data_IF_115187273512
#
_entry.id   IF_115187273512
#
_cell.length_a   1.000
_cell.length_b   1.000
_cell.length_c   1.000
_cell.angle_alpha   90.00
_cell.angle_beta   90.00
_cell.angle_gamma   90.00
#
_symmetry.space_group_name_H-M   'P 1'
#
loop_
_entity.id
_entity.type
_entity.pdbx_description
1 polymer ?
#
# COMPACT_ATOMS: atom_id res chain seq x y z
N UNK A 1 -18.84 -6.06 -7.58
CA UNK A 1 -19.44 -4.89 -8.03
C UNK A 1 -18.64 -4.43 -9.42
N UNK A 2 -19.20 -4.34 -10.73
CA UNK A 2 -18.40 -3.93 -11.75
C UNK A 2 -17.57 -2.52 -11.82
N UNK A 3 -16.12 -2.59 -11.01
CA UNK A 3 -15.84 -1.01 -10.68
C UNK A 3 -15.35 -1.11 -12.54
N UNK A 4 -15.12 -1.61 -13.12
CA UNK A 4 -13.55 -1.60 -14.38
C UNK A 4 -14.33 -1.68 -15.85
N UNK A 5 -15.81 -1.82 -15.84
CA UNK A 5 -16.34 -2.10 -17.48
C UNK A 5 -17.02 -0.76 -17.96
N UNK A 6 -17.01 0.20 -17.46
CA UNK A 6 -17.67 1.52 -17.74
C UNK A 6 -16.57 2.39 -17.46
N UNK A 7 -15.86 2.99 -18.40
CA UNK A 7 -14.80 4.34 -18.21
C UNK A 7 -15.41 5.65 -17.70
N UNK A 8 -14.90 5.97 -17.41
CA UNK A 8 -15.93 7.30 -16.58
C UNK A 8 -15.73 8.44 -17.95
N UNK A 9 -14.56 8.32 -18.80
CA UNK A 9 -14.52 9.07 -19.64
C UNK A 9 -13.93 8.02 -20.93
N UNK A 10 -14.50 8.51 -22.43
CA UNK A 10 -14.16 7.76 -23.50
C UNK A 10 -13.33 8.38 -24.61
N UNK A 11 -11.93 7.87 -25.16
CA UNK A 11 -11.37 8.54 -25.48
C UNK A 11 -11.69 8.47 -27.21
N UNK A 12 -11.17 9.47 -27.81
CA UNK A 12 -11.85 9.71 -29.48
C UNK A 12 -10.30 8.93 -30.18
N UNK A 13 -9.48 8.29 -29.66
CA UNK A 13 -8.70 7.43 -30.38
C UNK A 13 -9.28 6.04 -30.38
N UNK A 14 -9.39 5.18 -31.34
CA UNK A 14 -9.79 4.15 -31.22
C UNK A 14 -9.08 2.94 -30.88
N UNK A 15 -7.44 3.55 -30.90
CA UNK A 15 -6.59 2.49 -30.72
C UNK A 15 -6.23 2.56 -29.18
N UNK A 16 -6.39 3.80 -28.64
CA UNK A 16 -6.57 4.25 -26.76
C UNK A 16 -7.57 2.73 -26.35
N UNK A 17 -8.55 3.20 -26.74
CA UNK A 17 -9.78 2.50 -26.29
C UNK A 17 -9.47 0.71 -26.31
N UNK A 18 -9.02 0.65 -27.26
CA UNK A 18 -8.53 -0.76 -27.83
C UNK A 18 -7.52 -1.23 -26.74
N UNK A 19 -6.79 -0.61 -26.20
CA UNK A 19 -5.72 -0.99 -24.86
C UNK A 19 -6.56 -0.83 -23.90
N UNK A 20 -7.52 0.36 -23.41
CA UNK A 20 -8.04 -0.20 -21.96
C UNK A 20 -8.97 -0.83 -22.08
N UNK A 21 -9.80 -1.35 -23.24
CA UNK A 21 -10.74 -2.46 -23.62
C UNK A 21 -9.57 -4.11 -22.87
N UNK A 22 -8.89 -4.55 -23.73
CA UNK A 22 -7.61 -5.33 -23.59
C UNK A 22 -7.76 -5.27 -21.63
N UNK A 23 -6.92 -4.53 -21.22
CA UNK A 23 -6.56 -4.04 -19.93
C UNK A 23 -7.39 -4.66 -19.27
N UNK A 24 -9.37 -3.82 -18.97
CA UNK A 24 -10.15 -4.00 -18.51
C UNK A 24 -10.34 -6.18 -19.11
N UNK A 25 -10.43 -6.96 -19.76
CA UNK A 25 -10.60 -7.65 -19.83
C UNK A 25 -9.67 -8.64 -19.41
N UNK A 26 -8.35 -8.08 -19.08
CA UNK A 26 -7.43 -8.95 -18.33
C UNK A 26 -7.63 -8.63 -16.55
N UNK A 27 -7.62 -7.90 -16.71
CA UNK A 27 -8.13 -7.05 -14.91
C UNK A 27 -9.44 -8.60 -14.66
N UNK A 28 -10.76 -8.10 -15.17
CA UNK A 28 -11.74 -9.13 -15.12
C UNK A 28 -11.47 -10.54 -14.96
N UNK A 29 -10.58 -11.09 -15.31
CA UNK A 29 -9.68 -12.44 -15.58
C UNK A 29 -8.42 -12.52 -14.65
N UNK A 30 -8.42 -11.45 -13.68
CA UNK A 30 -7.55 -11.65 -12.60
C UNK A 30 -6.11 -11.70 -13.24
N UNK A 31 -5.99 -11.45 -14.44
CA UNK A 31 -4.51 -11.05 -15.16
C UNK A 31 -3.58 -9.71 -15.09
N UNK A 32 -3.32 -9.51 -13.95
CA UNK A 32 -2.83 -8.23 -13.40
C UNK A 32 -1.94 -7.82 -13.75
N UNK A 33 -0.87 -9.14 -14.33
CA UNK A 33 -0.11 -8.14 -15.12
C UNK A 33 0.21 -7.71 -16.56
N UNK A 34 -1.06 -8.48 -17.36
CA UNK A 34 -1.18 -8.09 -18.88
C UNK A 34 -1.94 -6.83 -18.68
N UNK A 35 -3.15 -6.87 -17.34
CA UNK A 35 -4.11 -5.29 -17.05
C UNK A 35 -2.67 -4.25 -17.05
N UNK A 36 -2.23 -4.50 -16.42
CA UNK A 36 -0.70 -3.29 -16.32
C UNK A 36 -0.21 -2.68 -17.54
N UNK A 37 0.17 -3.80 -17.75
CA UNK A 37 0.99 -3.40 -19.84
C UNK A 37 -0.03 -2.82 -20.61
N UNK A 38 -1.71 -3.12 -20.20
CA UNK A 38 -2.57 -2.28 -21.59
C UNK A 38 -2.60 -1.09 -21.09
N UNK A 39 -3.10 -1.15 -19.53
CA UNK A 39 -3.50 0.42 -19.43
C UNK A 39 -2.39 1.36 -19.18
N UNK A 40 -0.98 0.76 -19.40
CA UNK A 40 0.15 2.13 -19.37
C UNK A 40 -0.05 2.11 -21.00
N UNK A 41 0.03 1.20 -22.12
CA UNK A 41 -0.41 1.75 -23.23
C UNK A 41 -1.60 3.17 -23.34
N UNK A 42 -2.63 2.57 -23.07
CA UNK A 42 -3.76 3.53 -22.65
C UNK A 42 -3.69 4.88 -21.77
N UNK A 43 -2.85 4.04 -20.73
CA UNK A 43 -2.69 5.84 -20.13
C UNK A 43 -1.30 6.78 -21.00
N UNK A 44 -0.32 6.06 -21.77
CA UNK A 44 0.05 6.91 -22.23
C UNK A 44 0.22 8.00 -23.27
N UNK A 45 -1.17 7.76 -24.05
CA UNK A 45 -1.80 7.90 -24.70
C UNK A 45 -3.41 9.14 -24.18
N UNK A 46 -3.06 9.37 -22.92
CA UNK A 46 -4.18 10.43 -21.99
C UNK A 46 -5.11 9.66 -21.29
N UNK A 47 -5.40 8.11 -21.33
CA UNK A 47 -6.81 7.86 -21.35
C UNK A 47 -6.92 7.87 -19.17
N UNK A 48 -7.64 8.52 -18.95
CA UNK A 48 -7.64 8.68 -17.06
C UNK A 48 -8.36 7.79 -16.32
N UNK A 49 -9.54 6.60 -17.06
CA UNK A 49 -9.48 5.31 -16.64
C UNK A 49 -8.60 4.61 -16.95
N UNK A 50 -7.72 4.44 -17.75
CA UNK A 50 -6.05 3.68 -17.41
C UNK A 50 -5.83 4.16 -16.50
N UNK A 51 -5.22 5.37 -16.20
CA UNK A 51 -4.78 6.01 -14.70
C UNK A 51 -5.25 5.27 -13.61
N UNK A 52 -6.29 5.49 -13.36
CA UNK A 52 -6.94 5.21 -12.00
C UNK A 52 -6.56 3.43 -11.78
N UNK A 53 -7.41 2.95 -13.23
CA UNK A 53 -6.75 1.62 -13.01
C UNK A 53 -5.39 0.97 -12.89
N UNK A 54 -4.55 1.69 -12.83
CA UNK A 54 -3.21 1.57 -12.80
C UNK A 54 -2.79 1.89 -11.53
N UNK A 55 -3.27 2.27 -10.83
CA UNK A 55 -3.16 2.98 -9.83
C UNK A 55 -3.35 2.14 -8.52
N UNK A 56 -4.97 1.66 -8.60
CA UNK A 56 -5.60 0.86 -8.18
C UNK A 56 -4.99 -1.08 -8.01
N UNK A 57 -3.99 -1.58 -9.31
CA UNK A 57 -3.02 -2.67 -9.64
C UNK A 57 -2.11 -2.44 -8.66
N UNK A 58 -1.07 -1.28 -9.02
CA UNK A 58 -0.06 -1.27 -8.28
C UNK A 58 -0.30 -0.55 -6.63
N UNK A 59 -1.44 -0.39 -6.12
CA UNK A 59 -1.69 0.14 -4.99
C UNK A 59 -2.01 -0.65 -4.47
N UNK A 60 -2.72 -2.13 -4.75
CA UNK A 60 -3.11 -3.06 -4.11
C UNK A 60 -2.75 -3.79 -3.99
N UNK A 61 -1.34 -3.71 -4.20
CA UNK A 61 -0.54 -5.28 -3.61
C UNK A 61 -0.90 -6.47 -5.05
N UNK A 62 -1.65 -6.20 -6.21
CA UNK A 62 -1.92 -7.19 -7.29
C UNK A 62 -1.16 -7.91 -7.97
N UNK A 63 0.02 -7.05 -8.15
CA UNK A 63 1.51 -7.36 -8.97
C UNK A 63 2.37 -6.88 -7.93
N UNK A 64 3.69 -7.42 -8.19
CA UNK A 64 4.84 -7.33 -7.91
C UNK A 64 6.06 -7.44 -8.70
N UNK A 65 6.76 -5.92 -8.54
CA UNK A 65 6.69 -5.11 -7.20
C UNK A 65 5.45 -4.34 -6.79
N UNK A 66 5.15 -4.08 -6.05
CA UNK A 66 3.93 -3.05 -5.70
C UNK A 66 4.43 -1.41 -5.42
N UNK A 67 4.50 -0.51 -6.50
CA UNK A 67 4.64 0.53 -6.42
C UNK A 67 3.93 1.53 -5.86
N UNK A 68 3.85 1.99 -4.40
CA UNK A 68 2.82 3.25 -3.99
C UNK A 68 2.78 4.49 -4.66
N UNK A 69 4.25 5.09 -4.93
CA UNK A 69 4.80 6.19 -5.24
C UNK A 69 4.07 6.58 -6.52
N UNK A 70 4.05 5.20 -7.54
CA UNK A 70 3.76 5.16 -8.81
C UNK A 70 2.11 4.98 -8.41
N UNK A 71 1.66 4.50 -7.69
CA UNK A 71 0.17 4.46 -7.45
C UNK A 71 -0.66 5.66 -6.98
N UNK A 72 -0.08 6.58 -6.57
CA UNK A 72 -0.12 7.39 -6.36
C UNK A 72 -0.17 8.90 -6.79
N UNK A 73 1.43 8.43 -7.59
CA UNK A 73 0.73 9.34 -8.83
C UNK A 73 -0.38 9.34 -9.85
N UNK A 74 -0.19 7.94 -10.12
CA UNK A 74 -1.55 7.60 -11.45
C UNK A 74 -2.77 8.34 -10.73
N UNK A 75 -3.40 7.98 -9.21
CA UNK A 75 -4.46 8.51 -8.83
C UNK A 75 -4.46 10.14 -8.87
N UNK A 76 -3.71 10.96 -8.42
CA UNK A 76 -3.31 12.24 -8.59
C UNK A 76 -4.15 12.92 -10.13
N UNK A 77 -3.32 12.35 -10.69
CA UNK A 77 -3.04 12.28 -12.73
C UNK A 77 -4.45 12.19 -13.11
N UNK A 78 -5.40 10.99 -12.53
CA UNK A 78 -6.29 10.41 -12.76
C UNK A 78 -7.66 11.63 -12.42
N UNK A 79 -7.23 12.24 -10.82
CA UNK A 79 -8.10 13.28 -10.06
C UNK A 79 -8.15 14.40 -10.85
N UNK A 80 -6.92 14.85 -11.35
CA UNK A 80 -6.91 16.18 -12.37
C UNK A 80 -7.35 15.76 -13.55
N UNK A 81 -7.37 14.65 -14.09
CA UNK A 81 -8.50 14.58 -15.52
C UNK A 81 -9.76 14.68 -14.88
N UNK A 82 -10.60 14.42 -14.20
CA UNK A 82 -11.63 14.39 -13.59
C UNK A 82 -12.61 13.50 -13.14
N UNK A 83 -11.42 12.34 -12.86
CA UNK A 83 -11.97 11.04 -12.30
C UNK A 83 -12.32 10.93 -11.19
N UNK A 84 -13.75 10.89 -10.78
CA UNK A 84 -14.58 11.40 -9.42
C UNK A 84 -14.11 10.47 -8.36
N UNK A 85 -14.27 9.42 -8.32
CA UNK A 85 -13.64 8.89 -7.46
C UNK A 85 -11.18 9.11 -7.29
N UNK A 86 -10.74 8.93 -7.89
CA UNK A 86 -9.61 9.48 -7.80
C UNK A 86 -9.57 11.30 -7.27
N UNK A 87 -10.08 11.70 -7.23
CA UNK A 87 -9.87 12.82 -7.61
C UNK A 87 -10.78 13.10 -5.63
N UNK A 88 -11.93 12.36 -5.16
CA UNK A 88 -11.70 12.20 -3.51
C UNK A 88 -10.41 11.33 -3.31
N UNK A 89 -10.34 10.25 -3.50
CA UNK A 89 -9.19 9.62 -2.60
C UNK A 89 -7.41 10.17 -3.02
N UNK A 90 -7.60 11.23 -3.43
CA UNK A 90 -6.25 12.64 -3.15
C UNK A 90 -6.80 12.74 -2.55
N UNK A 91 -7.82 13.07 -2.05
CA UNK A 91 -7.94 14.08 -0.73
C UNK A 91 -7.45 13.16 0.53
N UNK A 92 -7.45 12.21 0.44
CA UNK A 92 -7.21 11.02 1.73
C UNK A 92 -5.73 11.41 1.34
N UNK A 93 -5.37 11.06 0.86
CA UNK A 93 -3.70 10.92 0.20
C UNK A 93 -3.40 12.18 0.39
N UNK A 94 -3.78 13.20 0.82
CA UNK A 94 -3.12 14.70 1.25
C UNK A 94 -3.14 15.05 2.34
N UNK A 95 -4.02 14.59 3.10
CA UNK A 95 -4.09 14.23 4.29
C UNK A 95 -3.11 13.36 5.30
N UNK A 96 -3.14 12.36 4.50
CA UNK A 96 -2.04 11.45 4.78
C UNK A 96 -0.92 11.89 5.39
N UNK A 97 -0.69 12.74 4.27
CA UNK A 97 1.03 12.74 3.77
C UNK A 97 1.36 14.24 4.68
N UNK A 98 -0.25 15.08 4.67
CA UNK A 98 0.06 15.94 6.24
C UNK A 98 -0.51 15.74 7.76
N UNK A 99 -0.44 14.75 7.67
CA UNK A 99 -0.71 13.90 9.09
C UNK A 99 -2.42 14.22 9.55
N UNK A 100 -2.80 15.03 9.37
CA UNK A 100 -4.09 15.02 9.67
C UNK A 100 -5.45 14.03 9.85
N UNK A 101 -5.25 13.03 8.85
CA UNK A 101 -5.85 11.85 8.76
C UNK A 101 -5.99 10.82 9.83
N UNK A 102 -4.71 10.82 10.42
CA UNK A 102 -4.47 10.08 12.22
C UNK A 102 -5.05 8.38 11.92
N UNK A 103 -3.48 7.94 12.85
CA UNK A 103 -3.84 6.60 12.79
C UNK A 103 -4.95 5.79 12.78
N UNK A 104 -5.89 6.79 13.89
CA UNK A 104 -7.21 6.16 14.37
C UNK A 104 -8.26 6.11 13.04
N UNK A 105 -8.39 7.33 12.47
CA UNK A 105 -9.17 7.20 11.30
C UNK A 105 -9.34 6.32 10.29
N UNK A 106 -7.73 5.84 10.15
CA UNK A 106 -7.22 4.72 9.35
C UNK A 106 -7.59 3.19 9.94
N UNK A 107 -7.79 2.97 11.16
CA UNK A 107 -8.19 1.81 11.62
C UNK A 107 -9.68 1.68 11.43
N UNK A 108 -10.34 2.69 11.97
CA UNK A 108 -11.93 2.63 11.96
C UNK A 108 -12.34 2.55 10.22
N UNK A 109 -11.53 2.85 9.55
CA UNK A 109 -12.05 2.56 7.86
C UNK A 109 -11.84 1.25 7.69
N UNK A 110 -10.48 0.69 8.12
CA UNK A 110 -9.84 -0.62 8.05
C UNK A 110 -11.23 -1.67 8.71
N UNK A 111 -11.77 -1.38 9.79
CA UNK A 111 -12.71 -2.08 10.30
C UNK A 111 -14.20 -1.83 9.51
N UNK A 112 -14.58 -1.15 8.88
CA UNK A 112 -15.73 -0.83 7.78
C UNK A 112 -15.70 -1.22 6.63
N UNK A 113 -14.39 -1.91 5.93
CA UNK A 113 -14.15 -2.36 4.39
C UNK A 113 -14.67 -4.40 4.85
N UNK A 114 -14.92 -4.43 3.26
CA UNK A 114 -15.70 -5.72 3.38
C UNK A 114 -14.63 -6.87 3.43
N UNK A 115 -14.79 -7.77 4.15
CA UNK A 115 -13.64 -8.70 4.17
C UNK A 115 -13.30 -9.73 3.10
N UNK A 116 -12.42 -9.25 2.38
CA UNK A 116 -11.92 -9.93 0.86
C UNK A 116 -10.42 -10.49 1.07
N UNK A 117 -10.23 -11.33 -0.09
CA UNK A 117 -8.85 -12.01 0.52
C UNK A 117 -7.46 -11.40 -0.36
N UNK A 118 -8.09 -10.29 -0.41
CA UNK A 118 -7.02 -8.89 -1.37
C UNK A 118 -6.82 -7.55 -0.28
N UNK A 119 -6.05 -6.74 -0.59
CA UNK A 119 -5.70 -5.70 0.01
C UNK A 119 -6.40 -4.68 -0.42
N UNK A 120 -6.98 -4.25 0.50
CA UNK A 120 -7.57 -2.64 -0.08
C UNK A 120 -6.75 -1.94 -0.50
N UNK A 121 -6.70 -1.11 -1.89
CA UNK A 121 -5.38 -0.26 -2.42
C UNK A 121 -5.68 0.97 -2.20
N UNK A 122 -6.88 1.34 -1.53
CA UNK A 122 -6.98 2.76 -0.78
C UNK A 122 -6.48 2.88 0.40
N UNK A 123 -6.51 1.63 1.85
CA UNK A 123 -5.91 1.30 2.91
C UNK A 123 -4.45 1.22 2.63
N UNK A 124 -3.86 0.71 1.77
CA UNK A 124 -2.74 0.64 1.45
C UNK A 124 -1.63 1.56 1.37
N UNK A 125 -1.98 2.55 0.13
CA UNK A 125 -1.93 3.75 -0.47
C UNK A 125 -1.82 5.22 0.94
N UNK A 126 -2.93 5.32 1.63
CA UNK A 126 -2.88 5.69 2.21
C UNK A 126 -2.51 5.80 3.48
N UNK A 127 -2.28 4.08 4.07
CA UNK A 127 -1.59 3.48 4.81
C UNK A 127 -0.04 4.22 4.83
N UNK A 128 0.50 3.82 3.84
CA UNK A 128 1.93 3.88 3.50
C UNK A 128 2.30 5.22 4.02
N UNK A 129 1.39 6.19 3.13
CA UNK A 129 1.59 7.50 3.03
C UNK A 129 1.71 8.05 4.60
N UNK A 130 0.61 7.69 5.35
CA UNK A 130 0.21 8.24 6.31
C UNK A 130 1.58 8.23 7.67
N UNK A 131 1.88 6.78 7.60
CA UNK A 131 2.84 5.82 8.27
C UNK A 131 3.72 6.60 8.47
N UNK A 132 4.76 6.82 6.91
CA UNK A 132 5.62 7.06 6.40
C UNK A 132 5.86 9.11 6.89
N UNK A 133 4.93 9.78 6.68
CA UNK A 133 4.62 11.17 7.02
C UNK A 133 4.99 11.16 8.22
N UNK A 134 4.05 10.15 9.62
CA UNK A 134 4.12 10.26 10.55
C UNK A 134 5.98 10.04 11.60
N UNK A 135 6.44 9.10 10.63
CA UNK A 135 7.67 8.30 11.19
C UNK A 135 8.96 9.98 10.85
N UNK A 136 8.45 10.50 9.65
CA UNK A 136 9.26 11.66 8.75
C UNK A 136 9.17 13.15 10.26
N UNK A 137 7.59 13.33 10.78
CA UNK A 137 7.15 14.32 11.22
C UNK A 137 8.08 14.32 12.20
N UNK A 138 7.88 13.38 12.95
CA UNK A 138 8.64 12.98 14.54
C UNK A 138 10.21 12.00 14.48
N UNK A 139 10.57 12.60 13.85
CA UNK A 139 12.02 11.93 13.55
C UNK A 139 11.65 10.30 14.04
N UNK A 140 10.46 9.82 13.98
CA UNK A 140 10.29 7.90 14.62
C UNK A 140 10.81 6.90 13.43
N UNK A 141 11.22 7.55 12.78
CA UNK A 141 11.52 6.53 11.48
C UNK A 141 12.67 4.76 12.23
N UNK A 142 13.66 5.99 12.83
CA UNK A 142 14.20 4.38 13.05
C UNK A 142 13.40 3.60 14.33
N UNK A 143 13.62 4.39 15.47
CA UNK A 143 12.81 3.64 16.37
C UNK A 143 11.45 2.46 16.07
N UNK A 144 10.83 2.78 15.06
CA UNK A 144 10.18 1.99 14.52
C UNK A 144 10.46 0.81 13.74
N UNK A 145 11.32 1.62 12.70
CA UNK A 145 11.57 0.24 11.87
C UNK A 145 12.57 -1.04 13.26
N UNK A 146 13.59 -0.29 14.23
CA UNK A 146 14.10 -0.92 14.85
C UNK A 146 12.78 -2.29 16.19
N UNK A 147 11.63 -1.82 16.26
CA UNK A 147 10.56 -1.72 17.30
C UNK A 147 9.91 -3.36 15.93
N UNK A 148 9.53 -2.97 14.95
CA UNK A 148 8.87 -3.60 14.29
C UNK A 148 9.25 -4.73 13.44
N UNK A 149 10.64 -4.86 12.99
CA UNK A 149 11.47 -6.08 13.15
C UNK A 149 11.93 -6.95 13.93
N UNK A 150 11.81 -6.15 15.19
CA UNK A 150 12.70 -6.78 16.47
C UNK A 150 11.16 -7.84 16.90
N UNK A 151 9.95 -7.23 17.09
CA UNK A 151 8.97 -7.95 16.98
C UNK A 151 8.52 -9.12 15.81
N UNK A 152 8.31 -8.41 14.63
CA UNK A 152 8.26 -9.78 13.29
C UNK A 152 9.37 -11.04 13.76
N UNK A 153 10.54 -10.66 14.32
CA UNK A 153 11.66 -11.57 14.07
C UNK A 153 11.50 -13.04 15.16
N UNK A 154 10.17 -12.23 16.37
CA UNK A 154 9.86 -13.34 17.01
C UNK A 154 8.77 -14.36 16.18
N UNK A 155 8.09 -13.84 14.98
CA UNK A 155 6.92 -14.11 14.49
C UNK A 155 6.95 -15.83 14.33
N UNK A 156 6.11 -16.86 14.54
CA UNK A 156 6.01 -18.21 13.93
C UNK A 156 5.85 -18.86 12.16
N UNK A 157 5.58 -17.29 11.93
CA UNK A 157 5.33 -17.33 10.20
C UNK A 157 6.58 -17.46 9.49
N UNK A 158 6.71 -18.10 8.60
CA UNK A 158 8.18 -18.37 7.82
C UNK A 158 8.18 -16.91 6.82
N UNK A 159 6.70 -16.45 6.11
CA UNK A 159 6.83 -15.82 5.19
C UNK A 159 7.05 -14.25 5.68
N UNK A 160 7.16 -14.28 7.11
CA UNK A 160 7.59 -12.80 7.70
C UNK A 160 8.93 -12.71 8.09
N UNK A 161 9.82 -14.15 8.15
CA UNK A 161 11.58 -14.31 8.17
C UNK A 161 11.88 -13.56 6.77
N UNK A 162 10.78 -14.27 5.40
CA UNK A 162 11.30 -13.70 4.63
C UNK A 162 11.24 -12.23 4.14
N UNK A 163 10.48 -11.53 5.17
CA UNK A 163 9.74 -9.99 4.74
C UNK A 163 11.21 -9.68 5.77
N UNK A 164 12.04 -10.20 6.77
CA UNK A 164 12.79 -9.00 7.69
C UNK A 164 13.85 -9.05 6.68
N UNK A 165 14.40 -10.48 5.80
CA UNK A 165 15.41 -10.60 4.98
C UNK A 165 15.39 -9.93 4.01
N UNK A 166 14.41 -9.88 3.53
CA UNK A 166 14.07 -8.74 2.03
C UNK A 166 13.98 -7.43 2.77
N UNK A 167 14.32 -6.95 3.90
CA UNK A 167 14.42 -6.02 4.37
C UNK A 167 15.78 -5.18 4.23
N UNK A 168 16.51 -6.10 4.36
CA UNK A 168 18.21 -6.08 3.99
C UNK A 168 18.80 -5.61 5.30
N UNK A 169 17.85 -4.72 6.12
CA UNK A 169 18.15 -4.10 7.55
C UNK A 169 18.65 -5.07 8.57
N UNK A 170 20.18 -4.70 8.77
CA UNK A 170 21.14 -5.52 9.86
C UNK A 170 20.34 -5.98 11.21
N UNK A 171 20.23 -7.55 11.77
CA UNK A 171 20.05 -7.69 12.99
C UNK A 171 20.72 -7.04 14.45
N UNK A 172 21.97 -6.71 13.89
CA UNK A 172 22.25 -5.48 14.88
C UNK A 172 21.60 -4.33 15.08
N UNK A 173 21.11 -3.76 14.11
CA UNK A 173 20.21 -2.76 13.76
C UNK A 173 19.06 -2.47 14.67
N UNK A 174 18.17 -3.63 14.29
CA UNK A 174 16.48 -4.03 15.11
C UNK A 174 16.57 -4.56 16.46
N UNK A 175 17.88 -5.82 16.79
CA UNK A 175 17.60 -6.42 17.58
C UNK A 175 17.66 -5.55 19.28
N UNK A 176 16.50 -5.92 20.14
CA UNK A 176 15.82 -5.37 21.26
C UNK A 176 15.18 -4.50 21.01
N UNK A 177 14.90 -3.91 19.98
CA UNK A 177 13.98 -2.51 19.41
C UNK A 177 12.66 -2.84 20.46
N UNK A 178 12.35 -3.88 20.41
CA UNK A 178 11.06 -3.79 21.29
C UNK A 178 11.31 -3.28 22.64
N UNK A 179 12.27 -3.40 23.13
CA UNK A 179 13.07 -2.49 24.84
C UNK A 179 13.28 -1.08 24.53
N UNK A 180 13.45 -0.41 23.34
CA UNK A 180 14.27 0.55 23.68
C UNK A 180 12.91 1.62 22.80
N UNK A 181 11.82 1.31 22.84
CA UNK A 181 10.99 2.50 22.39
C UNK A 181 10.04 2.62 23.64
N UNK A 182 10.31 3.95 24.40
CA UNK A 182 9.54 4.77 25.32
C UNK A 182 7.98 4.97 25.08
N UNK A 183 7.51 3.93 26.27
CA UNK A 183 6.03 4.62 26.49
C UNK A 183 5.59 6.09 26.27
N UNK A 184 4.37 6.58 25.37
CA UNK A 184 3.83 8.08 25.22
C UNK A 184 4.70 8.42 24.46
N UNK A 185 6.10 7.62 23.73
CA UNK A 185 7.19 8.46 22.41
C UNK A 185 5.75 8.19 21.65
N UNK A 186 6.40 8.94 20.29
CA UNK A 186 5.75 9.42 19.10
C UNK A 186 6.01 7.85 18.00
N UNK A 187 6.84 6.74 18.56
CA UNK A 187 7.20 5.90 18.23
C UNK A 187 6.28 4.71 18.88
N UNK A 188 5.76 4.45 19.91
CA UNK A 188 5.23 3.85 20.65
C UNK A 188 3.77 3.91 20.11
N UNK A 189 2.77 5.42 20.17
CA UNK A 189 1.84 5.81 19.48
C UNK A 189 1.75 5.44 17.48
N UNK A 190 2.61 5.55 17.15
CA UNK A 190 2.62 5.52 15.98
C UNK A 190 2.53 3.68 15.70
N UNK A 191 3.51 3.01 16.83
CA UNK A 191 2.99 1.52 16.30
C UNK A 191 2.24 0.79 17.32
N UNK A 192 1.32 1.51 18.18
CA UNK A 192 0.47 1.19 18.34
C UNK A 192 -0.90 1.48 17.67
N UNK A 193 -1.05 2.66 16.30
CA UNK A 193 -1.34 2.58 15.65
C UNK A 193 -1.38 1.68 14.47
N UNK A 194 -0.09 1.24 14.28
CA UNK A 194 -0.06 0.00 13.70
C UNK A 194 -1.03 -1.25 13.94
N UNK A 195 -0.83 -1.39 15.59
CA UNK A 195 -1.65 -2.85 16.13
C UNK A 195 -3.25 -2.09 16.02
N UNK A 196 -3.60 -1.61 16.12
CA UNK A 196 -5.10 -0.58 15.40
C UNK A 196 -5.61 -0.88 14.09
N UNK A 197 -4.63 -0.18 13.44
CA UNK A 197 -5.25 -0.81 11.90
C UNK A 197 -5.25 -2.23 11.78
N UNK A 198 -4.35 -3.47 12.23
CA UNK A 198 -4.55 -4.89 12.57
C UNK A 198 -5.55 -5.36 13.17
N UNK A 199 -5.63 -4.56 14.41
CA UNK A 199 -7.18 -5.20 15.08
C UNK A 199 -8.70 -4.65 14.13
N UNK A 200 -8.25 -3.31 14.01
CA UNK A 200 -9.54 -2.96 12.43
C UNK A 200 -9.58 -4.04 11.12
N UNK A 201 -8.77 -4.45 10.56
CA UNK A 201 -8.89 -4.99 9.64
C UNK A 201 -9.58 -6.66 10.57
N UNK A 202 -8.90 -7.06 11.54
CA UNK A 202 -9.30 -8.24 11.75
C UNK A 202 -10.72 -8.54 12.65
N UNK A 203 -11.54 -7.02 12.71
CA UNK A 203 -12.41 -6.75 13.43
C UNK A 203 -13.75 -7.13 12.07
N UNK A 204 -13.51 -6.39 11.10
CA UNK A 204 -14.10 -6.78 9.55
C UNK A 204 -13.83 -7.89 8.93
N UNK A 205 -13.06 -8.50 10.00
CA UNK A 205 -13.43 -10.39 9.20
C UNK A 205 -12.28 -10.42 8.15
N UNK A 206 -11.54 -9.98 7.71
CA UNK A 206 -10.33 -9.82 7.45
C UNK A 206 -9.14 -11.36 8.09
N UNK A 207 -8.46 -12.16 7.51
CA UNK A 207 -7.70 -13.13 7.60
C UNK A 207 -6.17 -11.83 8.56
N UNK A 208 -5.42 -12.92 9.32
CA UNK A 208 -4.46 -12.46 9.95
C UNK A 208 -3.26 -12.31 9.22
N UNK A 209 -3.22 -13.27 8.19
CA UNK A 209 -2.26 -13.01 7.06
C UNK A 209 -2.47 -12.01 6.46
N UNK A 210 -3.48 -11.53 6.12
CA UNK A 210 -3.53 -10.40 5.36
C UNK A 210 -3.36 -9.00 5.68
N UNK A 211 -3.81 -9.49 7.24
CA UNK A 211 -3.56 -8.09 8.02
C UNK A 211 -2.27 -8.07 8.72
N UNK A 212 -1.00 -8.86 8.56
CA UNK A 212 0.55 -8.82 8.53
C UNK A 212 0.97 -8.44 7.20
N UNK A 213 0.47 -8.63 5.91
CA UNK A 213 0.62 -8.67 5.14
C UNK A 213 1.09 -6.87 4.94
N UNK A 214 -0.44 -6.10 5.28
CA UNK A 214 -0.28 -4.71 4.89
C UNK A 214 0.53 -4.28 5.72
N UNK A 215 0.73 -4.57 7.10
CA UNK A 215 1.56 -4.14 8.13
C UNK A 215 3.36 -4.59 7.52
N UNK A 216 3.64 -5.25 7.10
CA UNK A 216 4.51 -5.37 6.45
C UNK A 216 5.06 -4.52 5.47
N UNK A 217 3.97 -4.61 4.61
CA UNK A 217 4.05 -3.85 3.29
C UNK A 217 4.22 -1.93 3.79
N UNK A 218 3.70 -2.02 4.97
CA UNK A 218 3.59 -0.17 5.59
C UNK A 218 5.01 -0.20 6.04
N UNK A 219 5.44 -0.85 7.11
CA UNK A 219 6.78 -0.96 7.19
C UNK A 219 7.72 -0.95 6.06
N UNK A 220 7.63 -2.12 5.13
CA UNK A 220 9.10 -2.19 4.37
C UNK A 220 8.39 -0.80 3.49
N UNK A 221 7.56 0.33 2.78
CA UNK A 221 7.36 0.99 2.88
C UNK A 221 8.41 2.62 3.50
N UNK A 222 8.13 2.76 4.79
CA UNK A 222 8.92 2.91 6.19
C UNK A 222 10.06 2.93 5.79
N UNK A 223 10.82 2.06 5.60
CA UNK A 223 12.28 1.64 5.44
C UNK A 223 12.76 2.05 4.28
N UNK A 224 12.19 2.31 3.03
CA UNK A 224 12.31 2.32 1.98
C UNK A 224 12.59 4.09 2.41
N UNK A 225 11.93 4.73 2.88
CA UNK A 225 11.75 6.17 2.57
C UNK A 225 13.04 6.59 4.30
N UNK A 226 13.23 5.66 4.64
CA UNK A 226 13.92 6.33 6.01
C UNK A 226 15.78 5.99 5.47
N UNK A 227 17.24 5.97 6.28
CA UNK A 227 18.18 5.79 5.93
C UNK A 227 18.66 4.32 5.09
N UNK A 228 17.88 3.64 5.61
CA UNK A 228 17.97 1.96 5.53
C UNK A 228 17.28 1.63 3.91
N UNK A 229 16.99 2.48 2.82
CA UNK A 229 16.37 2.87 1.36
C UNK A 229 17.41 1.94 0.51
N UNK A 230 18.55 2.00 0.51
CA UNK A 230 19.67 1.36 0.17
C UNK A 230 19.56 0.02 -0.13
N UNK A 231 19.06 -0.85 0.95
CA UNK A 231 19.33 -2.00 1.68
C UNK A 231 17.69 -2.64 1.15
N UNK A 232 16.87 -2.06 0.83
CA UNK A 232 15.31 -2.34 1.09
C UNK A 232 15.13 -3.32 -0.41
N UNK A 233 14.32 -4.54 -0.46
CA UNK A 233 14.34 -4.74 -1.28
C UNK A 233 12.74 -3.95 -2.09
N UNK A 234 12.27 -4.43 -3.67
CA UNK A 234 11.17 -3.82 -3.66
C UNK A 234 9.69 -4.11 -2.70
N UNK A 235 8.94 -3.45 -2.40
CA UNK A 235 7.46 -4.17 -2.03
C UNK A 235 6.88 -4.97 -2.47
N UNK A 236 6.43 -6.42 -2.54
CA UNK A 236 6.10 -7.54 -2.62
C UNK A 236 4.27 -7.33 -2.78
N UNK A 237 3.99 -7.45 -3.64
CA UNK A 237 2.36 -8.43 -3.84
C UNK A 237 1.90 -9.50 -3.18
N UNK A 238 1.00 -9.75 -3.54
CA UNK A 238 0.24 -10.80 -3.01
C UNK A 238 0.97 -12.21 -3.73
N UNK A 239 1.18 -12.00 -4.78
CA UNK A 239 1.38 -13.66 -5.52
C UNK A 239 2.94 -13.51 -5.21
N UNK A 240 3.88 -12.91 -4.88
CA UNK A 240 5.16 -13.21 -4.32
C UNK A 240 5.22 -12.98 -2.34
N UNK A 241 4.40 -11.95 -2.29
CA UNK A 241 4.78 -12.09 -0.29
C UNK A 241 4.97 -13.39 0.36
N UNK A 242 3.80 -14.25 -0.12
CA UNK A 242 2.92 -15.78 0.75
C UNK A 242 4.16 -16.48 -0.12
N UNK A 243 5.14 -16.54 -1.16
CA UNK A 243 5.71 -17.66 -1.87
C UNK A 243 6.55 -18.01 -1.70
N UNK A 244 7.19 -19.54 -1.43
CA UNK A 244 8.25 -19.93 -0.54
C UNK A 244 9.70 -19.91 -1.03
#
# INVERSE_FOLDING_TARGET
MALFGNPFFKSESKETEDDYSKGVLCLQKGNFYDADKYFRAAAASGHVSALYNLALINGGASISPCDIDFAISCFRKAGNGGHPKAKEFSTWIDKAEDTSFGTRALAMFAAQLPAQNEPNHLLMMVGCRLYSALCTQYEASDSVVEYELDAASTSDHPYIHRFIDRTGVNKSIYSGGLNRVQQGSAADQITDGLNHLFLGLKHSGHSDDLGLMIRCTIVGYIISKSKHANAASPLLGIDKFFAR
#
